data_IF_716344977347
#
_entry.id   IF_716344977347
#
_cell.length_a   1.000
_cell.length_b   1.000
_cell.length_c   1.000
_cell.angle_alpha   90.00
_cell.angle_beta   90.00
_cell.angle_gamma   90.00
#
_symmetry.space_group_name_H-M   'P 1'
#
loop_
_entity.id
_entity.type
_entity.pdbx_description
1 polymer ?
#
# COMPACT_ATOMS: atom_id res chain seq x y z
N UNK A 1 23.06 -1.74 -24.53
CA UNK A 1 22.06 -1.43 -23.61
C UNK A 1 20.81 -1.77 -24.18
N UNK A 2 19.93 -2.03 -23.95
CA UNK A 2 18.32 -2.14 -24.33
C UNK A 2 17.80 -0.70 -23.86
N UNK A 3 16.99 0.34 -24.97
CA UNK A 3 16.45 1.50 -24.63
C UNK A 3 14.87 0.42 -24.60
N UNK A 4 14.38 1.22 -23.51
CA UNK A 4 12.86 1.15 -23.42
C UNK A 4 12.24 2.55 -23.24
N UNK A 5 11.12 2.76 -23.26
CA UNK A 5 10.39 3.69 -23.70
C UNK A 5 9.35 3.49 -22.95
N UNK A 6 8.93 4.29 -21.62
CA UNK A 6 7.84 3.75 -20.39
C UNK A 6 6.51 5.21 -20.62
N UNK A 7 5.11 4.89 -20.53
CA UNK A 7 4.72 6.05 -20.79
C UNK A 7 3.89 6.06 -19.74
N UNK A 8 3.73 7.60 -19.40
CA UNK A 8 2.76 7.52 -17.95
C UNK A 8 3.56 7.38 -16.74
N UNK A 9 3.49 8.76 -16.28
CA UNK A 9 4.54 8.92 -15.30
C UNK A 9 4.07 8.64 -13.42
N UNK A 10 3.10 7.65 -13.73
CA UNK A 10 2.12 7.61 -12.27
C UNK A 10 3.17 6.51 -11.09
N UNK A 11 3.16 6.07 -10.24
CA UNK A 11 3.58 4.92 -9.38
C UNK A 11 4.04 3.95 -10.18
N UNK A 12 3.10 3.10 -11.01
CA UNK A 12 3.30 2.34 -11.65
C UNK A 12 4.13 2.32 -13.03
N UNK A 13 4.39 3.63 -13.64
CA UNK A 13 5.44 3.95 -14.48
C UNK A 13 7.24 4.66 -14.03
N UNK A 14 6.61 4.76 -13.02
CA UNK A 14 8.17 5.53 -11.97
C UNK A 14 8.92 4.33 -11.65
N UNK A 15 7.96 3.26 -10.69
CA UNK A 15 8.82 2.02 -10.60
C UNK A 15 8.59 1.22 -11.64
N UNK A 16 8.66 1.03 -12.82
CA UNK A 16 8.96 0.44 -13.67
C UNK A 16 9.91 1.15 -14.50
N UNK A 17 10.43 2.22 -14.54
CA UNK A 17 11.67 2.58 -14.93
C UNK A 17 12.67 2.60 -14.22
N UNK A 18 12.29 2.53 -13.14
CA UNK A 18 13.51 2.21 -11.69
C UNK A 18 13.98 0.84 -11.62
N UNK A 19 12.98 -0.11 -11.53
CA UNK A 19 13.98 -1.52 -12.11
C UNK A 19 14.11 -1.50 -13.25
N UNK A 20 13.83 -1.02 -14.51
CA UNK A 20 14.12 -1.38 -15.29
C UNK A 20 15.78 -0.53 -15.54
N UNK A 21 16.12 0.24 -14.99
CA UNK A 21 17.16 1.20 -14.73
C UNK A 21 18.55 0.33 -14.31
N UNK A 22 17.52 -0.11 -12.95
CA UNK A 22 18.60 -1.38 -12.15
C UNK A 22 19.24 -2.59 -12.84
N UNK A 23 18.10 -2.54 -13.90
CA UNK A 23 18.37 -3.86 -14.91
C UNK A 23 19.22 -3.87 -16.30
N UNK A 24 19.72 -2.27 -16.12
CA UNK A 24 21.19 -1.57 -17.00
C UNK A 24 20.55 -1.58 -18.39
N UNK A 25 18.91 -1.26 -18.40
CA UNK A 25 18.32 -0.66 -19.48
C UNK A 25 18.58 0.85 -19.57
N UNK A 26 18.05 1.90 -20.50
CA UNK A 26 18.18 2.89 -21.09
C UNK A 26 16.65 3.15 -21.00
N UNK A 27 16.00 4.11 -20.11
CA UNK A 27 14.71 4.11 -20.07
C UNK A 27 14.53 5.64 -20.16
N UNK A 28 13.58 6.30 -21.06
CA UNK A 28 12.88 7.72 -21.36
C UNK A 28 11.42 6.96 -20.60
N UNK A 29 10.89 7.62 -19.82
CA UNK A 29 9.99 7.85 -19.19
C UNK A 29 9.16 9.26 -19.86
N UNK A 30 7.71 8.98 -20.44
CA UNK A 30 7.35 10.05 -20.78
C UNK A 30 5.80 10.29 -20.00
N UNK A 31 5.63 11.67 -19.53
CA UNK A 31 4.41 11.87 -18.97
C UNK A 31 3.80 13.18 -19.66
N UNK A 32 2.48 13.51 -19.62
CA UNK A 32 1.81 14.51 -20.41
C UNK A 32 1.49 15.34 -19.27
N UNK A 33 1.86 15.72 -17.96
CA UNK A 33 1.95 16.54 -17.19
C UNK A 33 2.77 16.26 -16.59
N UNK A 34 2.40 16.25 -15.57
CA UNK A 34 3.35 16.54 -13.76
C UNK A 34 3.50 15.13 -13.00
N UNK A 35 4.64 14.87 -13.57
CA UNK A 35 5.05 13.36 -12.83
C UNK A 35 4.40 12.86 -11.50
N UNK A 36 3.83 12.11 -11.10
CA UNK A 36 3.07 11.36 -10.40
C UNK A 36 1.75 12.26 -9.41
N UNK A 37 1.32 13.34 -10.22
CA UNK A 37 0.37 14.18 -10.07
C UNK A 37 -1.05 13.93 -9.84
N UNK A 38 -1.07 12.64 -10.82
CA UNK A 38 -2.59 12.31 -10.89
C UNK A 38 -2.82 11.32 -9.90
N UNK A 39 -3.83 10.21 -10.38
CA UNK A 39 -4.72 9.37 -9.33
C UNK A 39 -3.37 8.81 -8.34
N UNK A 40 -2.18 8.61 -8.42
CA UNK A 40 -0.63 8.38 -7.57
C UNK A 40 -1.01 8.83 -6.35
N UNK A 41 -1.02 10.53 -6.53
CA UNK A 41 -0.91 11.48 -5.30
C UNK A 41 -1.81 11.12 -4.42
N UNK A 42 -3.24 11.15 -5.70
CA UNK A 42 -4.64 11.23 -4.48
C UNK A 42 -4.75 10.04 -4.12
N UNK A 43 -3.85 8.72 -3.85
CA UNK A 43 -4.30 7.22 -3.25
C UNK A 43 -4.51 7.87 -1.62
N UNK A 44 -5.46 6.67 -1.17
CA UNK A 44 -4.87 6.72 0.74
C UNK A 44 -3.92 6.05 0.93
N UNK A 45 -3.05 5.47 0.29
CA UNK A 45 -1.61 5.20 0.84
C UNK A 45 -1.73 4.06 1.53
N UNK A 46 -2.62 2.99 1.57
CA UNK A 46 -3.62 1.86 2.22
C UNK A 46 -2.50 0.51 1.21
N UNK A 47 -0.87 0.31 1.94
CA UNK A 47 -0.84 -0.71 1.34
C UNK A 47 -1.19 -2.38 1.31
N UNK A 48 -2.62 -2.59 1.34
CA UNK A 48 -3.34 -3.37 0.95
C UNK A 48 -4.70 -2.91 0.01
N UNK A 49 -5.18 -3.96 -0.62
CA UNK A 49 -6.76 -4.29 -1.13
C UNK A 49 -7.24 -3.99 0.34
N UNK A 50 -7.90 -3.25 -0.15
CA UNK A 50 -8.97 -2.62 1.38
C UNK A 50 -10.15 -3.81 2.21
N UNK A 51 -10.19 -4.33 1.28
CA UNK A 51 -10.90 -5.74 1.01
C UNK A 51 -10.91 -6.83 0.83
N UNK A 52 -9.32 -7.31 1.10
CA UNK A 52 -8.98 -8.63 0.74
C UNK A 52 -9.58 -9.82 0.26
N UNK A 53 -10.26 -10.16 1.42
CA UNK A 53 -11.56 -11.72 1.01
C UNK A 53 -12.17 -11.25 0.12
N UNK A 54 -12.53 -10.02 -0.99
CA UNK A 54 -13.83 -10.13 -1.89
C UNK A 54 -12.34 -10.30 -3.39
N UNK A 55 -11.06 -10.04 -3.30
CA UNK A 55 -10.15 -10.34 -4.35
C UNK A 55 -10.17 -11.93 -4.79
N UNK A 56 -10.04 -11.80 -6.29
CA UNK A 56 -9.50 -13.59 -6.71
C UNK A 56 -7.77 -13.45 -5.90
N UNK A 57 -7.28 -14.65 -6.09
CA UNK A 57 -5.98 -15.33 -5.52
C UNK A 57 -4.61 -14.41 -5.94
N UNK A 58 -5.29 -14.60 -7.79
CA UNK A 58 -3.39 -13.69 -8.40
C UNK A 58 -3.65 -12.20 -8.14
N UNK A 59 -4.87 -11.39 -7.19
CA UNK A 59 -4.66 -9.53 -6.93
C UNK A 59 -4.31 -10.03 -5.38
N UNK A 60 -4.60 -10.93 -4.76
CA UNK A 60 -4.24 -10.87 -3.62
C UNK A 60 -2.68 -11.36 -3.53
N UNK A 61 -1.99 -12.82 -4.41
CA UNK A 61 -0.70 -12.96 -4.18
C UNK A 61 0.45 -11.82 -4.76
N UNK A 62 -0.36 -10.89 -5.44
CA UNK A 62 0.56 -9.79 -6.11
C UNK A 62 0.43 -8.29 -4.94
N UNK A 63 -0.57 -8.48 -4.48
CA UNK A 63 -0.68 -7.02 -3.20
C UNK A 63 0.10 -8.02 -1.95
N UNK A 64 0.14 -9.04 -1.35
CA UNK A 64 0.95 -9.59 -0.62
C UNK A 64 2.80 -9.61 -0.76
N UNK A 65 3.15 -9.62 -2.31
CA UNK A 65 4.29 -9.24 -2.54
C UNK A 65 4.62 -8.14 -2.56
N UNK A 66 3.66 -7.26 -3.24
CA UNK A 66 4.10 -6.07 -3.00
C UNK A 66 4.46 -5.05 -1.70
N UNK A 67 3.36 -5.44 -0.53
CA UNK A 67 3.32 -5.59 0.51
C UNK A 67 4.70 -5.74 1.24
N UNK A 68 5.62 -6.91 1.21
CA UNK A 68 6.42 -6.93 1.84
C UNK A 68 7.84 -6.29 1.03
N UNK A 69 7.56 -5.64 -0.19
CA UNK A 69 8.50 -4.57 -1.18
C UNK A 69 8.80 -3.13 -0.30
N UNK A 70 7.36 -3.02 -0.25
CA UNK A 70 7.62 -1.63 0.46
C UNK A 70 8.55 -0.93 1.46
N UNK A 71 8.47 -1.67 2.46
CA UNK A 71 9.96 -0.90 3.27
C UNK A 71 11.44 -1.16 2.78
N UNK A 72 11.67 -2.09 2.00
CA UNK A 72 12.95 -2.29 0.75
C UNK A 72 12.60 -1.02 0.48
N UNK A 73 11.82 -1.01 -0.18
CA UNK A 73 11.85 0.16 -1.26
C UNK A 73 11.47 1.82 -0.19
N UNK A 74 10.89 1.82 0.43
CA UNK A 74 11.38 3.10 1.50
C UNK A 74 12.59 3.18 1.90
N UNK A 75 13.83 2.33 2.39
CA UNK A 75 14.84 2.32 2.55
C UNK A 75 15.58 2.79 1.32
N UNK A 76 15.52 2.29 0.41
CA UNK A 76 16.40 2.74 -0.86
C UNK A 76 16.19 3.62 -1.36
N UNK A 77 15.18 4.20 -1.72
CA UNK A 77 14.25 5.76 -1.73
C UNK A 77 15.21 6.45 -0.75
N UNK A 78 14.67 6.75 0.58
CA UNK A 78 15.84 7.07 1.84
C UNK A 78 17.00 7.44 1.51
N UNK A 79 17.76 6.53 1.31
CA UNK A 79 19.21 6.27 0.80
C UNK A 79 19.87 7.00 -0.29
N UNK A 80 18.75 6.73 -1.41
CA UNK A 80 19.63 7.85 -2.44
C UNK A 80 19.20 9.16 -2.85
N UNK A 81 18.14 9.66 -2.04
CA UNK A 81 17.27 10.71 -1.83
C UNK A 81 17.60 11.65 -1.08
N UNK A 82 17.40 10.73 -0.08
CA UNK A 82 17.42 11.81 1.21
C UNK A 82 15.67 11.95 1.65
N UNK A 83 14.49 11.56 0.93
CA UNK A 83 13.46 11.37 0.94
C UNK A 83 12.41 9.95 1.53
N UNK A 84 12.27 10.34 3.02
CA UNK A 84 11.15 9.42 3.43
C UNK A 84 10.20 9.26 2.97
N UNK A 85 9.51 8.12 2.34
CA UNK A 85 8.12 7.96 2.04
C UNK A 85 6.91 7.41 3.31
N UNK A 86 7.84 7.22 4.11
CA UNK A 86 6.86 6.83 5.57
C UNK A 86 5.81 6.31 5.78
N UNK A 87 6.60 5.19 5.15
CA UNK A 87 6.40 3.24 5.17
C UNK A 87 5.99 3.02 6.50
N UNK A 88 4.43 3.30 6.90
CA UNK A 88 4.48 2.96 8.41
C UNK A 88 3.24 2.08 8.79
N UNK A 89 3.96 0.42 9.61
CA UNK A 89 3.03 -0.07 10.03
C UNK A 89 2.06 0.32 11.22
N UNK A 90 0.96 0.56 10.61
CA UNK A 90 -0.31 1.11 11.46
C UNK A 90 -1.41 0.77 11.74
N UNK A 91 -1.73 -0.87 10.96
CA UNK A 91 -2.55 -1.50 11.42
C UNK A 91 -3.82 -1.08 10.67
N UNK A 92 -5.00 -1.42 10.25
CA UNK A 92 -6.59 -1.30 9.69
C UNK A 92 -7.39 -1.97 10.25
N UNK A 93 -8.56 -0.96 10.86
CA UNK A 93 -9.74 -1.81 11.16
C UNK A 93 -10.73 -1.68 10.83
N UNK A 94 -11.47 -2.29 10.23
CA UNK A 94 -12.99 -2.57 9.46
C UNK A 94 -13.97 -1.99 10.28
N UNK A 95 -15.20 -1.77 10.02
CA UNK A 95 -15.63 -1.25 11.00
C UNK A 95 -17.11 -1.90 10.95
N UNK A 96 -17.25 -1.88 9.49
CA UNK A 96 -18.24 -2.80 8.74
C UNK A 96 -18.38 -4.26 8.94
N UNK A 97 -19.39 -4.87 9.56
CA UNK A 97 -19.29 -6.50 9.85
C UNK A 97 -20.22 -7.55 8.85
N UNK A 98 -20.71 -6.68 7.83
CA UNK A 98 -21.32 -7.66 7.11
C UNK A 98 -20.79 -8.73 6.61
N UNK A 99 -19.22 -8.92 6.29
CA UNK A 99 -18.55 -9.43 5.66
C UNK A 99 -17.93 -10.79 6.62
N UNK A 100 -18.34 -10.70 7.98
CA UNK A 100 -17.00 -10.67 9.27
C UNK A 100 -16.40 -11.89 9.21
N UNK A 101 -17.77 -13.15 8.77
CA UNK A 101 -17.37 -14.42 8.48
C UNK A 101 -16.49 -14.93 7.90
N UNK A 102 -16.88 -14.03 6.42
CA UNK A 102 -15.95 -14.10 5.03
C UNK A 102 -14.53 -14.05 5.19
N UNK A 103 -14.71 -12.80 6.02
CA UNK A 103 -12.96 -11.95 6.04
C UNK A 103 -12.33 -13.21 7.15
N UNK A 104 -12.59 -13.59 8.69
CA UNK A 104 -12.34 -14.34 9.28
C UNK A 104 -11.76 -16.04 8.40
N UNK A 105 -12.60 -16.45 7.84
CA UNK A 105 -12.79 -17.88 6.81
C UNK A 105 -11.41 -17.37 6.13
N UNK A 106 -11.71 -16.21 5.20
CA UNK A 106 -10.08 -15.84 4.26
C UNK A 106 -8.98 -15.82 5.28
N UNK A 107 -9.11 -15.08 6.05
CA UNK A 107 -7.68 -15.07 7.09
C UNK A 107 -7.08 -16.16 7.89
N UNK A 108 -8.06 -16.81 8.17
CA UNK A 108 -7.65 -18.57 8.42
C UNK A 108 -6.97 -19.17 7.32
N UNK A 109 -7.77 -19.28 5.92
CA UNK A 109 -7.39 -20.12 4.86
C UNK A 109 -5.89 -19.40 4.56
N UNK A 110 -5.45 -17.69 4.34
CA UNK A 110 -4.15 -17.16 4.16
C UNK A 110 -3.24 -17.41 5.45
N UNK A 111 -3.46 -17.77 6.40
CA UNK A 111 -3.05 -17.28 7.70
C UNK A 111 -2.10 -15.85 7.93
N UNK A 112 -3.26 -15.04 7.68
CA UNK A 112 -3.35 -13.49 7.63
C UNK A 112 -3.88 -13.21 9.38
N UNK A 113 -2.93 -11.81 10.24
CA UNK A 113 -3.07 -12.07 11.32
C UNK A 113 -4.30 -11.09 11.32
N UNK A 114 -5.32 -11.26 10.85
CA UNK A 114 -6.64 -10.25 10.71
C UNK A 114 -7.51 -11.05 12.19
N UNK A 115 -7.93 -10.51 13.00
CA UNK A 115 -9.16 -11.12 13.93
C UNK A 115 -9.93 -10.13 14.45
N UNK A 116 -11.16 -10.64 15.11
CA UNK A 116 -12.06 -9.41 15.59
C UNK A 116 -11.82 -8.66 16.67
N UNK A 117 -11.79 -7.96 16.74
CA UNK A 117 -11.62 -7.03 18.25
C UNK A 117 -12.67 -6.24 19.04
N UNK A 118 -12.82 -6.21 20.48
CA UNK A 118 -13.93 -5.32 21.14
C UNK A 118 -13.83 -3.91 20.86
N UNK A 119 -15.07 -3.39 21.66
CA UNK A 119 -15.18 -2.00 21.79
C UNK A 119 -13.95 -1.51 21.73
N UNK A 120 -13.67 -1.85 23.06
CA UNK A 120 -12.92 -0.89 24.10
C UNK A 120 -11.31 -0.88 23.48
N UNK A 121 -11.11 -1.75 22.51
CA UNK A 121 -9.65 -1.86 21.84
C UNK A 121 -10.00 -0.72 20.59
N UNK A 122 -11.32 -0.83 20.23
CA UNK A 122 -11.47 0.07 18.97
C UNK A 122 -11.40 1.99 19.52
N UNK A 123 -12.25 2.02 20.66
CA UNK A 123 -12.04 3.52 21.27
C UNK A 123 -10.59 3.66 21.99
N UNK A 124 -9.90 2.75 22.09
CA UNK A 124 -8.44 3.12 22.68
C UNK A 124 -7.72 3.68 21.27
N UNK A 125 -8.18 2.93 20.33
CA UNK A 125 -7.24 3.18 19.12
C UNK A 125 -7.61 4.25 18.24
N UNK A 126 -9.44 4.52 18.32
CA UNK A 126 -9.57 6.00 17.88
C UNK A 126 -10.51 6.84 18.32
N UNK A 127 -9.97 6.99 19.55
CA UNK A 127 -10.98 7.75 20.58
C UNK A 127 -12.21 8.89 20.17
N UNK A 128 -11.56 9.33 19.24
CA UNK A 128 -12.57 10.42 18.26
C UNK A 128 -13.76 9.49 17.51
N UNK A 129 -13.56 8.35 17.06
CA UNK A 129 -14.95 7.64 16.71
C UNK A 129 -16.31 7.52 17.66
N UNK A 130 -17.42 7.79 16.51
CA UNK A 130 -18.65 7.77 16.87
C UNK A 130 -18.82 6.53 17.45
N UNK A 131 -19.86 6.72 18.54
CA UNK A 131 -20.00 5.49 19.62
C UNK A 131 -21.25 4.91 19.06
N UNK A 132 -21.23 3.56 19.57
CA UNK A 132 -22.31 2.52 18.42
C UNK A 132 -21.81 1.14 18.09
N UNK A 133 -20.06 1.39 17.81
CA UNK A 133 -19.63 0.11 17.53
C UNK A 133 -18.59 -1.01 18.66
N UNK A 134 -19.27 -2.04 18.45
CA UNK A 134 -19.26 -3.32 19.68
C UNK A 134 -17.59 -4.08 19.35
N UNK A 135 -17.68 -3.77 18.04
CA UNK A 135 -16.17 -4.50 17.89
C UNK A 135 -15.94 -4.26 16.28
N UNK A 136 -14.39 -4.80 15.85
CA UNK A 136 -14.12 -4.67 14.66
C UNK A 136 -13.44 -5.81 14.04
N UNK A 137 -13.13 -5.71 13.11
CA UNK A 137 -11.94 -6.47 12.71
C UNK A 137 -10.64 -5.50 12.36
N UNK A 138 -9.46 -6.53 13.02
CA UNK A 138 -8.47 -5.56 12.69
C UNK A 138 -7.32 -6.89 12.48
N UNK A 139 -6.01 -6.16 11.83
CA UNK A 139 -5.28 -6.43 11.12
C UNK A 139 -3.58 -6.13 11.51
N UNK A 140 -3.16 -6.27 11.86
CA UNK A 140 -2.10 -5.22 13.09
C UNK A 140 -0.63 -4.73 11.86
N UNK A 141 -0.11 -5.63 10.91
CA UNK A 141 0.50 -5.93 10.35
C UNK A 141 0.46 -5.04 8.72
N UNK A 142 -0.94 -4.57 8.70
CA UNK A 142 -1.15 -3.56 7.51
C UNK A 142 0.04 -2.02 7.63
N UNK A 143 0.24 -1.22 6.63
CA UNK A 143 0.82 -0.29 6.43
C UNK A 143 0.15 0.97 5.76
N UNK A 144 0.79 1.84 6.11
CA UNK A 144 0.39 2.71 5.30
C UNK A 144 1.51 3.72 4.38
N UNK A 145 1.58 4.16 3.52
CA UNK A 145 2.31 4.98 2.64
C UNK A 145 1.97 6.09 2.44
N UNK A 146 3.20 7.25 2.63
CA UNK A 146 2.42 8.55 2.02
C UNK A 146 2.79 9.15 0.67
N UNK A 147 1.97 8.99 -0.25
CA UNK A 147 1.68 8.65 -1.62
C UNK A 147 2.63 9.85 -2.23
N UNK A 148 2.71 10.89 -1.90
CA UNK A 148 2.91 12.35 -2.26
C UNK A 148 4.42 11.89 -1.65
N UNK A 149 5.09 11.55 -0.97
CA UNK A 149 6.11 11.46 -0.27
C UNK A 149 7.23 10.52 -1.24
N UNK A 150 6.39 9.50 -1.36
CA UNK A 150 7.01 8.33 -2.36
C UNK A 150 7.69 9.05 -4.05
N UNK A 151 6.05 9.60 -4.16
CA UNK A 151 6.02 10.14 -5.97
C UNK A 151 7.46 11.07 -5.60
N UNK A 152 7.66 12.32 -5.08
CA UNK A 152 8.24 13.40 -4.59
C UNK A 152 10.17 11.94 -4.86
N UNK A 153 10.07 11.06 -3.60
CA UNK A 153 11.41 10.16 -3.92
C UNK A 153 11.61 9.60 -5.12
N UNK A 154 10.48 8.91 -5.93
CA UNK A 154 10.67 8.48 -6.93
C UNK A 154 11.04 9.05 -8.13
N UNK A 155 10.96 10.47 -7.81
CA UNK A 155 11.48 11.94 -8.92
C UNK A 155 12.57 12.14 -8.65
N UNK A 156 13.06 12.12 -7.57
CA UNK A 156 14.44 12.73 -7.56
C UNK A 156 15.63 12.13 -7.58
#
# INVERSE_FOLDING_TARGET
MQEIVVVGGGVIGCLSALNLLEAGCRVTLLERGELGREASWAGGGIVSPLYPWRYQASVSALANWSQGYYPTLSAQLLAQTGIDSEVEPCGLLWLDHAERDQALAWAQQRQQPLAEVASEFVYERVPQLASGYQSALWQADLANVRNPRLLQALRA
#
